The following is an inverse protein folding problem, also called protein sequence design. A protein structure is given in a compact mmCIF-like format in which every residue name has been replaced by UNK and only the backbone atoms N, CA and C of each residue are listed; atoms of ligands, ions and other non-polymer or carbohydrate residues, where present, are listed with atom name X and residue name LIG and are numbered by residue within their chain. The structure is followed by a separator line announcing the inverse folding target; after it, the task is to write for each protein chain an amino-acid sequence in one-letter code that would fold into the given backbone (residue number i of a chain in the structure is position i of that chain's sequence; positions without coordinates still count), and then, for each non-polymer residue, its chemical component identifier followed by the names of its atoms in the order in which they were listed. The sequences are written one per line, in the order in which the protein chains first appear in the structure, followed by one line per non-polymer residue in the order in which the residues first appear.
data_IF_733554248133
#
_entry.id   IF_733554248133
#
_cell.length_a   1.000
_cell.length_b   1.000
_cell.length_c   1.000
_cell.angle_alpha   90.00
_cell.angle_beta   90.00
_cell.angle_gamma   90.00
#
_symmetry.space_group_name_H-M   'P 1'
#
loop_
_entity.id
_entity.type
_entity.pdbx_description
1 polymer ?
#
# COMPACT_ATOMS: atom_id res chain seq x y z
N UNK A 1 10.33 -14.41 -38.90
CA UNK A 1 8.99 -15.40 -38.24
C UNK A 1 8.50 -16.39 -38.97
N UNK A 2 8.57 -17.65 -38.59
CA UNK A 2 8.55 -18.46 -39.11
C UNK A 2 6.67 -18.55 -39.51
N UNK A 3 5.74 -18.37 -40.46
CA UNK A 3 4.45 -18.82 -40.73
C UNK A 3 4.04 -20.17 -40.08
N UNK A 4 3.40 -20.48 -38.78
CA UNK A 4 2.52 -21.48 -38.98
C UNK A 4 2.08 -21.85 -39.92
N UNK A 5 2.34 -22.56 -41.10
CA UNK A 5 1.06 -22.96 -41.70
C UNK A 5 0.44 -23.97 -40.95
N UNK A 6 -0.98 -23.56 -41.11
CA UNK A 6 -2.09 -24.33 -40.66
C UNK A 6 -2.04 -25.82 -40.80
N UNK A 7 -0.81 -26.64 -40.69
CA UNK A 7 -0.90 -28.03 -40.96
C UNK A 7 -2.60 -28.86 -41.28
N UNK A 8 -2.50 -29.77 -41.40
CA UNK A 8 -4.01 -30.66 -41.95
C UNK A 8 -5.01 -30.20 -40.45
N UNK A 9 -4.31 -30.85 -39.10
CA UNK A 9 -4.99 -30.86 -38.36
C UNK A 9 -5.37 -29.28 -37.25
N UNK A 10 -5.06 -27.88 -37.94
CA UNK A 10 -5.00 -26.55 -37.51
C UNK A 10 -6.74 -26.18 -37.64
N UNK A 11 -7.17 -26.96 -38.65
CA UNK A 11 -8.77 -26.62 -38.91
C UNK A 11 -9.53 -27.74 -37.88
N UNK A 12 -8.88 -28.66 -37.36
CA UNK A 12 -9.90 -29.76 -36.82
C UNK A 12 -10.81 -29.45 -35.46
N UNK A 13 -11.94 -29.28 -35.43
CA UNK A 13 -12.69 -29.36 -34.20
C UNK A 13 -12.77 -30.60 -33.75
N UNK A 14 -12.23 -30.80 -32.99
CA UNK A 14 -12.33 -32.03 -32.00
C UNK A 14 -14.02 -32.12 -30.95
N UNK A 15 -14.15 -31.05 -30.67
CA UNK A 15 -15.61 -31.03 -30.51
C UNK A 15 -16.84 -31.25 -30.86
N UNK A 16 -16.24 -31.25 -32.33
CA UNK A 16 -17.13 -31.73 -33.20
C UNK A 16 -17.36 -32.76 -33.80
N UNK A 17 -16.28 -33.29 -33.52
CA UNK A 17 -15.93 -34.92 -34.04
C UNK A 17 -16.63 -36.17 -32.78
N UNK A 18 -17.79 -36.71 -34.03
CA UNK A 18 -18.67 -38.13 -33.56
C UNK A 18 -17.69 -39.27 -32.70
N UNK A 19 -16.53 -39.34 -32.74
CA UNK A 19 -15.74 -40.75 -32.32
C UNK A 19 -15.59 -39.84 -30.93
N UNK A 20 -14.83 -38.24 -30.57
CA UNK A 20 -14.82 -37.99 -29.26
C UNK A 20 -16.39 -38.09 -28.32
N UNK A 21 -17.20 -37.62 -29.01
CA UNK A 21 -18.37 -37.21 -28.35
C UNK A 21 -18.42 -37.92 -26.63
N UNK A 22 -18.49 -39.40 -26.84
CA UNK A 22 -18.45 -39.78 -25.46
C UNK A 22 -17.58 -39.73 -24.45
N UNK A 23 -16.41 -39.38 -24.78
CA UNK A 23 -14.81 -38.50 -24.00
C UNK A 23 -15.94 -37.23 -23.62
N UNK A 24 -16.23 -36.41 -24.09
CA UNK A 24 -16.76 -35.39 -24.00
C UNK A 24 -17.66 -34.55 -23.14
N UNK A 25 -18.83 -36.10 -23.45
CA UNK A 25 -20.10 -36.15 -22.49
C UNK A 25 -19.24 -36.99 -20.81
N UNK A 26 -18.45 -37.25 -20.82
CA UNK A 26 -17.94 -37.06 -19.21
C UNK A 26 -17.92 -36.29 -18.64
N UNK A 27 -18.62 -36.10 -17.21
CA UNK A 27 -18.93 -35.44 -16.54
C UNK A 27 -17.67 -34.47 -15.96
N UNK A 28 -16.52 -34.93 -15.70
CA UNK A 28 -15.25 -34.34 -15.47
C UNK A 28 -14.71 -33.64 -16.31
N UNK A 29 -15.08 -33.90 -18.21
CA UNK A 29 -14.93 -33.44 -19.21
C UNK A 29 -15.58 -32.15 -19.26
N UNK A 30 -17.08 -32.44 -19.23
CA UNK A 30 -17.86 -31.75 -19.11
C UNK A 30 -18.12 -30.64 -18.31
N UNK A 31 -17.76 -30.67 -17.03
CA UNK A 31 -17.49 -29.79 -16.31
C UNK A 31 -15.71 -28.88 -16.69
N UNK A 32 -15.49 -29.69 -16.95
CA UNK A 32 -13.47 -29.09 -17.68
C UNK A 32 -14.07 -28.05 -18.50
N UNK A 33 -14.65 -28.45 -19.83
CA UNK A 33 -15.40 -27.88 -21.00
C UNK A 33 -16.46 -26.12 -20.65
N UNK A 34 -16.93 -26.61 -19.45
CA UNK A 34 -18.17 -25.46 -19.02
C UNK A 34 -17.41 -24.37 -18.43
N UNK A 35 -16.01 -24.45 -17.85
CA UNK A 35 -15.21 -24.16 -16.75
C UNK A 35 -14.72 -23.37 -17.88
N UNK A 36 -13.71 -23.84 -18.95
CA UNK A 36 -12.74 -23.10 -20.22
C UNK A 36 -13.94 -22.27 -20.93
N UNK A 37 -14.97 -22.64 -21.16
CA UNK A 37 -16.20 -21.68 -21.56
C UNK A 37 -15.91 -22.23 -23.11
N UNK A 38 -15.49 -23.08 -23.46
CA UNK A 38 -15.87 -23.86 -24.80
C UNK A 38 -17.19 -24.55 -25.50
N UNK A 39 -17.81 -24.78 -24.18
CA UNK A 39 -19.34 -25.25 -23.92
C UNK A 39 -20.07 -24.64 -22.77
N UNK A 40 -21.53 -24.21 -23.49
CA UNK A 40 -22.44 -24.14 -22.31
C UNK A 40 -22.63 -24.98 -21.26
N UNK A 41 -23.86 -24.72 -20.38
CA UNK A 41 -23.95 -25.35 -19.43
C UNK A 41 -25.15 -26.53 -20.16
N UNK A 42 -26.02 -25.81 -21.12
CA UNK A 42 -26.57 -26.98 -22.10
C UNK A 42 -25.91 -28.24 -22.79
N UNK A 43 -24.92 -28.08 -22.82
CA UNK A 43 -23.75 -28.77 -23.75
C UNK A 43 -23.42 -28.57 -25.27
N UNK A 44 -24.19 -27.14 -25.45
CA UNK A 44 -24.18 -26.70 -26.65
C UNK A 44 -22.29 -26.37 -26.97
N UNK A 45 -21.98 -26.37 -27.91
CA UNK A 45 -20.47 -25.56 -28.67
C UNK A 45 -21.01 -24.18 -28.62
N UNK A 46 -19.53 -23.39 -27.58
CA UNK A 46 -19.77 -22.03 -28.22
C UNK A 46 -18.61 -21.71 -29.47
N UNK A 47 -19.42 -20.85 -30.25
CA UNK A 47 -18.76 -20.46 -31.41
C UNK A 47 -17.45 -19.57 -30.80
N UNK A 48 -16.07 -19.60 -31.63
CA UNK A 48 -14.73 -19.23 -31.88
C UNK A 48 -15.21 -17.65 -31.28
N UNK A 49 -16.05 -16.75 -31.91
CA UNK A 49 -15.96 -15.21 -31.75
C UNK A 49 -16.34 -14.72 -30.23
N UNK A 50 -17.86 -15.67 -30.46
CA UNK A 50 -18.10 -15.45 -28.73
C UNK A 50 -16.82 -16.10 -27.81
N UNK A 51 -16.56 -16.96 -27.45
CA UNK A 51 -15.37 -17.15 -26.85
C UNK A 51 -14.46 -16.31 -26.74
N UNK A 52 -13.98 -15.60 -27.62
CA UNK A 52 -12.77 -14.78 -27.97
C UNK A 52 -13.26 -13.50 -26.85
N UNK A 53 -14.55 -13.00 -27.49
CA UNK A 53 -15.22 -12.20 -27.16
C UNK A 53 -15.53 -11.98 -24.95
N UNK A 54 -15.44 -13.33 -24.86
CA UNK A 54 -15.90 -13.39 -23.23
C UNK A 54 -14.64 -13.60 -22.61
N UNK A 55 -13.47 -14.14 -23.41
CA UNK A 55 -12.28 -14.31 -22.17
C UNK A 55 -11.56 -12.81 -22.54
N UNK A 56 -11.70 -12.23 -23.64
CA UNK A 56 -11.50 -10.92 -23.79
C UNK A 56 -11.87 -9.69 -22.54
N UNK A 57 -13.49 -10.34 -22.36
CA UNK A 57 -13.87 -9.16 -20.97
C UNK A 57 -13.61 -9.57 -19.74
N UNK A 58 -13.46 -10.96 -19.48
CA UNK A 58 -12.85 -11.64 -18.06
C UNK A 58 -11.49 -11.18 -18.03
N UNK A 59 -10.80 -11.22 -18.87
CA UNK A 59 -9.15 -10.81 -18.34
C UNK A 59 -9.43 -9.12 -18.80
N UNK A 60 -10.00 -8.10 -18.97
CA UNK A 60 -10.48 -7.23 -18.44
C UNK A 60 -10.89 -6.70 -17.25
N UNK A 61 -11.64 -7.43 -17.42
CA UNK A 61 -12.57 -7.41 -15.24
C UNK A 61 -11.44 -7.91 -14.29
N UNK A 62 -10.50 -8.86 -15.25
CA UNK A 62 -9.47 -8.90 -14.15
C UNK A 62 -8.25 -8.41 -14.10
N UNK A 63 -8.18 -7.46 -15.08
CA UNK A 63 -6.98 -6.53 -14.72
C UNK A 63 -7.37 -5.18 -13.93
N UNK A 64 -8.48 -5.09 -14.25
CA UNK A 64 -9.53 -3.61 -13.92
C UNK A 64 -9.30 -4.23 -12.27
N UNK A 65 -9.52 -5.04 -11.42
CA UNK A 65 -9.37 -5.60 -9.95
C UNK A 65 -8.24 -5.72 -10.10
N UNK A 66 -6.95 -5.48 -10.72
CA UNK A 66 -6.23 -6.23 -10.12
C UNK A 66 -5.34 -4.79 -10.23
N UNK A 67 -5.45 -3.68 -10.77
CA UNK A 67 -5.25 -2.10 -10.86
C UNK A 67 -6.01 -1.66 -10.11
N UNK A 68 -7.13 -1.73 -9.59
CA UNK A 68 -8.31 -1.39 -8.38
C UNK A 68 -7.27 -1.50 -7.03
N UNK A 69 -7.40 -2.66 -7.04
CA UNK A 69 -6.07 -3.65 -5.49
C UNK A 69 -5.27 -2.70 -5.30
N UNK A 70 -4.19 -2.38 -6.26
CA UNK A 70 -2.98 -1.77 -6.93
C UNK A 70 -3.35 -0.22 -6.12
N UNK A 71 -3.62 0.40 -6.80
CA UNK A 71 -4.30 1.84 -6.58
C UNK A 71 -4.70 1.91 -5.03
N UNK A 72 -5.08 1.33 -4.33
CA UNK A 72 -6.30 1.19 -2.86
C UNK A 72 -4.68 0.95 -1.89
N UNK A 73 -3.76 -0.39 -2.29
CA UNK A 73 -2.93 -0.26 -1.80
C UNK A 73 -1.84 1.02 -1.88
N UNK A 74 -1.48 1.44 -2.99
CA UNK A 74 -0.96 2.65 -3.09
C UNK A 74 -1.10 3.66 -2.37
N UNK A 75 -2.39 4.06 -2.84
CA UNK A 75 -3.18 5.34 -2.22
C UNK A 75 -2.52 5.35 -0.57
N UNK A 76 -3.15 4.34 0.10
CA UNK A 76 -2.75 3.40 1.69
C UNK A 76 -1.39 3.76 2.23
N UNK A 77 -0.39 3.68 1.54
CA UNK A 77 0.84 3.40 1.72
C UNK A 77 1.97 5.09 1.23
N UNK A 78 1.01 6.01 0.92
CA UNK A 78 1.18 6.86 0.71
C UNK A 78 0.27 7.83 2.06
N UNK A 79 -0.52 8.03 2.08
CA UNK A 79 -1.50 8.36 3.26
C UNK A 79 -0.79 7.88 4.65
N UNK A 80 0.17 6.47 4.70
CA UNK A 80 0.48 6.29 5.86
C UNK A 80 1.87 7.41 5.99
N UNK A 81 2.58 7.13 5.06
CA UNK A 81 3.59 8.59 4.55
C UNK A 81 3.66 9.80 5.41
N UNK A 82 2.76 10.33 4.60
CA UNK A 82 2.18 11.46 4.78
C UNK A 82 1.73 11.84 6.43
N UNK A 83 1.08 10.96 6.77
CA UNK A 83 0.72 10.32 8.63
C UNK A 83 2.12 11.00 9.14
N UNK A 84 3.21 9.79 8.77
CA UNK A 84 4.16 9.70 9.40
C UNK A 84 5.21 11.03 9.55
N UNK A 85 4.89 11.43 8.37
CA UNK A 85 6.02 13.20 8.41
C UNK A 85 4.95 14.08 9.07
N UNK A 86 4.21 14.50 8.81
CA UNK A 86 3.68 14.69 9.87
C UNK A 86 3.49 15.17 11.47
N UNK A 87 3.59 13.22 11.72
CA UNK A 87 3.88 13.17 13.11
C UNK A 87 5.65 13.66 13.31
N UNK A 88 6.55 12.96 12.54
CA UNK A 88 7.88 13.74 12.48
C UNK A 88 8.17 15.20 12.92
N UNK A 89 7.21 16.13 12.02
CA UNK A 89 7.49 17.72 12.12
C UNK A 89 7.02 18.25 13.49
N UNK A 90 6.18 17.50 14.23
CA UNK A 90 5.20 17.68 15.33
C UNK A 90 6.06 17.51 16.56
N UNK A 91 6.89 16.35 16.82
CA UNK A 91 8.13 16.31 16.88
C UNK A 91 9.31 17.00 17.25
N UNK A 92 9.60 17.15 15.99
CA UNK A 92 10.75 18.21 15.57
C UNK A 92 10.51 19.70 16.66
N UNK A 93 9.28 19.86 15.91
CA UNK A 93 8.77 21.30 16.43
C UNK A 93 8.63 21.11 17.99
N UNK A 94 8.27 20.52 18.70
CA UNK A 94 8.47 20.18 20.16
C UNK A 94 9.34 20.36 20.85
N UNK A 95 10.09 19.63 20.51
CA UNK A 95 11.92 19.72 20.18
C UNK A 95 12.37 21.07 20.42
N UNK A 96 12.08 21.53 19.10
CA UNK A 96 12.74 23.35 19.36
C UNK A 96 12.00 24.15 20.15
N UNK A 97 10.76 23.85 20.30
CA UNK A 97 10.17 24.93 21.72
C UNK A 97 10.72 24.32 22.95
N UNK A 98 10.95 23.08 23.33
CA UNK A 98 11.49 22.65 24.47
C UNK A 98 13.04 23.22 24.38
N UNK A 99 14.02 23.26 23.58
CA UNK A 99 15.08 23.57 23.52
C UNK A 99 15.58 25.00 23.85
N UNK A 100 14.34 25.44 23.62
CA UNK A 100 14.26 27.22 23.07
C UNK A 100 14.03 27.73 24.93
N UNK A 101 12.71 26.77 25.12
CA UNK A 101 12.33 27.01 26.79
C UNK A 101 13.57 27.06 27.75
N UNK A 102 14.35 25.59 27.59
CA UNK A 102 15.27 25.24 28.40
C UNK A 102 16.74 26.69 28.86
N UNK A 103 16.60 26.77 27.18
CA UNK A 103 17.54 28.03 26.62
C UNK A 103 17.12 29.19 27.99
N UNK A 104 15.87 29.36 27.89
CA UNK A 104 15.24 30.69 28.78
C UNK A 104 15.48 30.53 29.82
N UNK A 105 15.02 29.35 30.33
CA UNK A 105 15.07 29.28 31.75
C UNK A 105 16.23 29.55 32.24
N UNK A 106 17.31 28.88 32.01
CA UNK A 106 18.84 28.65 32.35
C UNK A 106 19.12 30.42 32.34
N UNK A 107 18.97 31.22 31.44
CA UNK A 107 18.80 32.64 31.45
C UNK A 107 18.40 33.27 32.32
N UNK A 108 17.13 32.92 32.61
CA UNK A 108 16.15 33.80 33.85
C UNK A 108 17.37 33.42 35.03
N UNK A 109 17.52 32.19 35.31
CA UNK A 109 18.69 31.57 36.40
C UNK A 109 19.85 32.75 36.60
N UNK A 110 20.32 32.74 35.06
CA UNK A 110 21.83 33.80 35.33
C UNK A 110 21.65 35.10 35.71
N UNK A 111 20.69 35.39 34.83
CA UNK A 111 19.57 36.82 35.48
C UNK A 111 19.93 37.22 36.74
N UNK A 112 18.69 36.24 37.54
CA UNK A 112 18.84 36.33 38.54
C UNK A 112 19.69 36.83 39.28
N UNK A 113 21.00 35.27 39.42
CA UNK A 113 22.32 35.27 40.44
C UNK A 113 23.20 36.34 39.63
N UNK A 114 23.35 37.10 38.95
CA UNK A 114 23.54 38.42 38.33
C UNK A 114 22.97 40.01 39.11
N UNK A 115 21.94 40.12 39.62
CA UNK A 115 21.37 40.66 40.38
C UNK A 115 21.45 41.00 41.57
N UNK A 116 21.46 39.53 41.87
CA UNK A 116 21.16 38.76 43.73
C UNK A 116 22.21 39.54 44.24
N UNK A 117 23.56 39.61 43.64
CA UNK A 117 24.55 40.54 44.38
C UNK A 117 24.82 41.69 44.81
N UNK A 118 23.57 42.13 43.69
CA UNK A 118 23.39 44.09 43.53
C UNK A 118 22.24 44.34 44.90
N UNK A 119 21.47 43.50 44.59
CA UNK A 119 20.34 43.91 45.87
C UNK A 119 20.36 43.05 47.23
N UNK A 120 21.68 42.20 47.67
CA UNK A 120 22.04 41.91 48.88
C UNK A 120 22.05 43.00 49.75
N UNK A 121 21.64 43.80 50.93
CA UNK A 121 22.36 44.89 51.55
C UNK A 121 23.13 44.05 52.78
N UNK A 122 24.17 43.17 52.77
CA UNK A 122 25.21 43.74 53.43
C UNK A 122 26.69 43.18 53.01
N UNK A 123 27.88 44.23 53.69
CA UNK A 123 28.73 43.42 54.47
C UNK A 123 29.89 43.02 52.96
N UNK A 124 30.56 44.50 53.17
CA UNK A 124 32.44 44.45 52.69
C UNK A 124 32.90 42.91 53.10
N UNK A 125 34.05 42.92 51.67
CA UNK A 125 34.95 42.26 51.78
C UNK A 125 34.72 40.54 51.44
N UNK A 126 35.17 39.71 50.56
CA UNK A 126 35.74 38.66 50.38
C UNK A 126 36.63 38.79 49.15
N UNK A 127 38.27 38.82 49.52
CA UNK A 127 39.09 38.21 48.83
C UNK A 127 38.93 37.54 48.01
N UNK A 128 39.16 37.81 46.17
CA UNK A 128 39.45 36.24 45.22
C UNK A 128 40.57 36.08 45.30
N UNK A 129 40.58 35.37 45.61
CA UNK A 129 42.45 34.42 46.05
C UNK A 129 41.77 33.19 43.81
N UNK A 130 43.25 33.31 43.66
CA UNK A 130 42.89 32.45 42.04
C UNK A 130 42.71 30.80 42.84
N UNK A 131 42.20 30.31 42.48
CA UNK A 131 42.56 28.51 42.44
C UNK A 131 42.72 27.92 41.18
N UNK A 132 44.45 27.81 41.37
CA UNK A 132 44.69 27.20 40.37
C UNK A 132 43.63 25.73 39.72
N UNK A 133 43.78 25.62 38.45
CA UNK A 133 43.07 24.84 38.18
C UNK A 133 43.75 23.19 37.93
N UNK A 134 42.74 22.11 38.50
CA UNK A 134 43.12 20.66 38.63
C UNK A 134 42.68 19.82 37.60
N UNK A 135 43.19 19.94 35.89
CA UNK A 135 42.78 19.24 35.44
C UNK A 135 42.45 17.59 35.44
N UNK A 136 41.07 17.63 36.02
CA UNK A 136 40.27 15.80 36.34
C UNK A 136 39.82 15.67 35.04
N UNK A 137 40.58 15.09 33.84
CA UNK A 137 40.24 14.25 32.87
C UNK A 137 39.15 13.51 33.52
N UNK A 138 37.84 13.59 33.19
CA UNK A 138 36.64 12.20 33.16
C UNK A 138 36.85 11.05 32.54
N UNK A 139 37.63 9.88 32.63
CA UNK A 139 37.50 8.67 32.21
C UNK A 139 36.38 7.94 32.11
N UNK A 140 36.33 7.79 30.77
CA UNK A 140 35.15 6.64 30.51
C UNK A 140 35.09 6.06 31.32
N UNK A 141 34.37 5.54 32.86
CA UNK A 141 34.61 4.13 32.90
C UNK A 141 33.74 3.09 32.27
N UNK A 142 34.36 2.50 31.54
CA UNK A 142 33.43 1.55 30.92
C UNK A 142 32.84 0.44 31.54
N UNK A 143 31.61 0.84 31.96
CA UNK A 143 31.13 -0.02 33.14
C UNK A 143 29.71 -0.92 31.67
N UNK A 144 30.43 -1.95 31.59
CA UNK A 144 29.34 -3.09 30.44
C UNK A 144 28.47 -3.12 31.51
N UNK A 145 27.21 -2.25 31.39
CA UNK A 145 25.98 -2.91 31.51
C UNK A 145 25.40 -3.51 30.77
N UNK A 146 25.16 -4.65 31.09
CA UNK A 146 24.54 -6.22 30.45
C UNK A 146 22.94 -5.10 30.19
N UNK A 147 22.72 -6.11 28.75
CA UNK A 147 21.97 -6.51 28.36
C UNK A 147 20.39 -6.91 28.86
N UNK A 148 19.38 -5.93 28.80
CA UNK A 148 18.57 -5.85 30.16
C UNK A 148 17.87 -7.90 29.05
N UNK A 149 17.52 -8.80 30.28
CA UNK A 149 17.06 -9.87 29.27
C UNK A 149 15.94 -9.69 28.53
N UNK A 150 15.85 -10.95 27.71
CA UNK A 150 15.39 -11.20 26.37
C UNK A 150 14.52 -11.61 26.76
N UNK A 151 13.02 -10.88 26.22
CA UNK A 151 11.92 -10.89 26.86
C UNK A 151 11.52 -12.08 26.11
N UNK A 152 10.78 -12.96 26.70
CA UNK A 152 10.62 -14.91 26.06
C UNK A 152 9.95 -14.56 24.81
N UNK A 153 10.78 -14.75 23.37
CA UNK A 153 9.73 -15.37 22.35
C UNK A 153 9.16 -16.88 23.18
N UNK A 154 7.38 -16.69 22.68
CA UNK A 154 7.52 -18.05 22.47
C UNK A 154 7.76 -19.29 21.82
N UNK A 155 8.44 -20.07 21.91
CA UNK A 155 9.05 -21.06 21.79
C UNK A 155 8.25 -21.39 20.33
N UNK A 156 9.17 -21.67 19.11
CA UNK A 156 8.57 -22.49 17.90
C UNK A 156 8.47 -23.76 18.06
N UNK A 157 7.28 -24.39 17.66
CA UNK A 157 7.40 -25.92 18.01
C UNK A 157 8.06 -26.50 16.20
N UNK A 158 9.13 -26.46 16.35
CA UNK A 158 9.62 -27.43 15.23
C UNK A 158 9.30 -28.79 16.09
N UNK A 159 9.35 -29.88 15.72
CA UNK A 159 9.20 -30.40 13.73
C UNK A 159 7.62 -31.34 14.00
N UNK A 160 7.22 -30.85 13.36
CA UNK A 160 5.90 -32.14 12.79
C UNK A 160 5.97 -32.51 11.17
N UNK A 161 5.96 -33.55 10.67
CA UNK A 161 6.13 -34.07 9.08
C UNK A 161 5.11 -33.79 8.43
N UNK A 162 5.28 -32.86 7.60
CA UNK A 162 4.03 -32.04 6.17
C UNK A 162 3.14 -32.78 6.03
N UNK A 163 2.32 -33.51 6.39
CA UNK A 163 1.36 -33.69 5.94
C UNK A 163 -0.09 -33.12 5.41
N UNK A 164 0.44 -33.00 3.81
CA UNK A 164 -0.59 -32.39 2.91
C UNK A 164 -1.83 -32.90 2.93
N UNK A 165 -3.09 -32.69 3.87
CA UNK A 165 -4.47 -32.99 3.75
C UNK A 165 -5.10 -31.42 4.12
N UNK A 166 -5.20 -30.53 2.53
CA UNK A 166 -5.37 -29.37 2.57
C UNK A 166 -7.42 -29.62 3.43
N UNK A 167 -7.20 -29.44 4.97
CA UNK A 167 -8.66 -28.82 5.06
C UNK A 167 -9.11 -27.77 4.76
N UNK A 168 -9.91 -27.67 4.55
CA UNK A 168 -10.31 -26.12 3.62
C UNK A 168 -11.05 -25.53 5.10
N UNK A 169 -10.16 -24.68 5.54
CA UNK A 169 -10.75 -24.22 6.81
C UNK A 169 -11.42 -22.35 6.15
N UNK A 170 -12.62 -22.22 6.04
CA UNK A 170 -13.74 -21.41 5.83
C UNK A 170 -13.20 -20.25 6.44
N UNK A 171 -12.44 -19.56 6.31
CA UNK A 171 -12.56 -18.50 7.47
C UNK A 171 -13.34 -17.08 7.56
N UNK A 172 -14.48 -17.30 7.98
CA UNK A 172 -15.25 -16.86 7.98
C UNK A 172 -15.20 -15.03 8.12
N UNK A 173 -14.54 -14.09 7.34
CA UNK A 173 -14.21 -13.08 7.35
C UNK A 173 -15.54 -12.11 7.71
N UNK A 174 -15.68 -11.49 9.21
CA UNK A 174 -17.01 -10.42 9.26
C UNK A 174 -17.42 -9.71 8.20
N UNK A 175 -18.85 -9.64 7.85
CA UNK A 175 -19.02 -8.97 6.63
C UNK A 175 -19.25 -7.69 7.26
N UNK A 176 -18.07 -6.99 7.19
CA UNK A 176 -18.38 -5.41 7.54
C UNK A 176 -18.84 -4.71 6.30
N UNK A 177 -20.44 -4.43 7.01
CA UNK A 177 -21.31 -3.64 5.72
C UNK A 177 -20.71 -2.40 5.73
N UNK A 178 -20.29 -2.32 4.36
CA UNK A 178 -19.71 -0.93 4.04
C UNK A 178 -20.90 -0.09 4.11
N UNK A 179 -21.05 1.28 5.14
CA UNK A 179 -21.91 2.36 5.17
C UNK A 179 -21.83 3.00 3.92
N UNK A 180 -22.92 2.64 2.69
CA UNK A 180 -22.90 3.35 1.65
C UNK A 180 -23.56 4.50 1.28
N UNK A 181 -23.60 5.34 2.62
CA UNK A 181 -24.88 6.22 2.24
C UNK A 181 -23.96 7.53 2.26
N UNK A 182 -22.74 7.31 2.81
CA UNK A 182 -21.53 8.66 2.28
C UNK A 182 -20.89 8.30 0.80
N UNK A 183 -21.12 7.67 0.03
CA UNK A 183 -20.62 7.41 -0.75
C UNK A 183 -21.93 8.15 -2.22
N UNK A 184 -23.16 8.06 -1.64
CA UNK A 184 -23.96 8.57 -2.85
C UNK A 184 -23.91 10.10 -1.82
N UNK A 185 -23.26 10.94 -0.79
CA UNK A 185 -23.16 12.06 -0.70
C UNK A 185 -22.07 12.67 -1.49
N UNK A 186 -20.89 11.95 -2.39
CA UNK A 186 -20.46 12.61 -3.39
C UNK A 186 -21.47 13.07 -4.40
N UNK A 187 -21.28 14.55 -4.47
CA UNK A 187 -21.89 15.03 -5.55
C UNK A 187 -21.08 14.87 -7.37
N UNK A 188 -22.00 14.36 -7.97
CA UNK A 188 -22.12 14.14 -9.55
C UNK A 188 -21.19 15.29 -9.68
N UNK A 189 -21.01 16.01 -9.36
CA UNK A 189 -20.47 17.74 -9.80
C UNK A 189 -18.99 17.85 -9.64
N UNK A 190 -19.11 17.31 -8.49
CA UNK A 190 -17.84 16.85 -7.43
C UNK A 190 -16.84 15.49 -8.33
N UNK A 191 -17.28 14.45 -8.40
CA UNK A 191 -16.65 13.06 -9.86
C UNK A 191 -16.10 13.98 -10.42
N UNK A 192 -17.40 14.94 -11.41
CA UNK A 192 -16.89 15.02 -12.71
C UNK A 192 -15.77 16.04 -12.80
N UNK A 193 -15.84 17.16 -11.93
CA UNK A 193 -14.90 18.25 -11.69
C UNK A 193 -13.51 17.30 -11.07
N UNK A 194 -13.34 16.48 -10.21
CA UNK A 194 -11.88 15.50 -9.67
C UNK A 194 -11.80 14.97 -11.44
N UNK A 195 -12.74 14.40 -12.14
CA UNK A 195 -12.03 13.84 -13.43
C UNK A 195 -11.71 14.51 -14.11
N UNK A 196 -12.14 15.97 -14.19
CA UNK A 196 -11.27 16.90 -15.03
C UNK A 196 -9.98 17.30 -14.73
N UNK A 197 -9.88 17.55 -13.08
CA UNK A 197 -8.68 18.27 -12.75
C UNK A 197 -7.70 16.86 -12.56
N UNK A 198 -8.18 15.31 -12.17
CA UNK A 198 -7.06 14.12 -12.96
C UNK A 198 -6.16 14.35 -13.98
N UNK A 199 -6.99 14.84 -15.60
CA UNK A 199 -6.38 15.25 -16.83
C UNK A 199 -5.71 16.12 -17.25
N UNK A 200 -5.76 16.83 -15.66
CA UNK A 200 -4.50 18.10 -16.02
C UNK A 200 -3.03 17.33 -15.06
N UNK A 201 -3.35 16.57 -14.35
CA UNK A 201 -1.95 16.06 -13.76
C UNK A 201 -1.49 15.38 -14.60
N UNK A 202 -0.65 16.19 -15.45
CA UNK A 202 0.77 15.53 -16.23
C UNK A 202 0.99 14.09 -16.09
N UNK A 203 0.43 13.32 -16.80
CA UNK A 203 0.36 11.68 -17.95
C UNK A 203 0.94 12.47 -19.19
N UNK A 204 1.90 12.98 -19.40
CA UNK A 204 2.53 13.55 -21.07
C UNK A 204 1.44 12.97 -21.92
N UNK A 205 1.54 13.86 -23.03
CA UNK A 205 1.13 13.05 -24.65
C UNK A 205 -0.21 12.89 -24.47
N UNK A 206 -1.40 13.01 -23.82
CA UNK A 206 -2.51 12.86 -24.51
C UNK A 206 -3.83 12.56 -24.94
N UNK A 207 -2.90 12.35 -26.30
CA UNK A 207 -4.34 11.98 -26.99
C UNK A 207 -4.86 11.05 -26.76
N UNK A 208 -5.90 10.63 -26.33
CA UNK A 208 -6.66 9.66 -26.41
C UNK A 208 -6.77 8.64 -27.47
N UNK A 209 -6.51 7.16 -28.18
CA UNK A 209 -6.66 6.67 -28.72
C UNK A 209 -7.80 6.16 -29.40
N UNK A 210 -8.82 6.84 -29.11
CA UNK A 210 -10.28 6.53 -29.11
C UNK A 210 -10.79 7.54 -29.48
N UNK A 211 -9.96 9.02 -29.78
CA UNK A 211 -10.81 10.18 -30.37
C UNK A 211 -11.25 10.05 -32.03
N UNK A 212 -12.20 9.78 -32.88
CA UNK A 212 -12.71 9.69 -33.55
C UNK A 212 -12.62 11.11 -33.89
N UNK A 213 -12.20 11.69 -34.76
CA UNK A 213 -12.60 13.26 -35.66
C UNK A 213 -14.27 13.32 -36.10
N UNK A 214 -14.78 13.96 -35.41
CA UNK A 214 -16.17 14.84 -35.74
C UNK A 214 -15.99 15.48 -37.03
N UNK A 215 -16.41 14.67 -38.51
CA UNK A 215 -16.77 15.78 -39.64
C UNK A 215 -17.50 16.50 -39.79
N UNK A 216 -17.25 17.96 -39.36
CA UNK A 216 -18.38 18.57 -39.81
C UNK A 216 -19.13 18.39 -41.55
N UNK A 217 -20.91 18.63 -41.38
CA UNK A 217 -20.90 18.68 -42.89
C UNK A 217 -20.78 20.03 -43.28
N UNK A 218 -20.44 20.01 -44.36
CA UNK A 218 -19.73 21.13 -45.55
C UNK A 218 -21.06 21.68 -46.54
N UNK A 219 -21.11 22.55 -46.20
CA UNK A 219 -22.07 23.74 -47.24
C UNK A 219 -22.70 23.31 -48.06
#
# INVERSE_FOLDING_TARGET
MSHVDPGPLASYDSLADPNLTAYFNNSRMRKHLIKSGLVTRRGEIVSEKVFRLNNARKEHQRHVRDLLAQSIVHKALDMERHRQMQVKKQLEEIGKVERVRRVRADRALRGDEDILPLLSPNSKTKKRRPLTAPNMRTQQTNTQEQLPASVGYPALPGDAPYNTRSSRMKTAYPKVEIDTQHLHQLDQEALRSFTLNLSNYDLGSGVSPYTVPVLDPAS
#
